data_IF_765425675338
#
_entry.id   IF_765425675338
#
_cell.length_a   1.000
_cell.length_b   1.000
_cell.length_c   1.000
_cell.angle_alpha   90.00
_cell.angle_beta   90.00
_cell.angle_gamma   90.00
#
_symmetry.space_group_name_H-M   'P 1'
#
loop_
_entity.id
_entity.type
_entity.pdbx_description
1 polymer ?
#
# COMPACT_ATOMS: atom_id res chain seq x y z
N UNK A 1 -1.29 4.67 -2.01
CA UNK A 1 -0.70 3.41 -3.42
C UNK A 1 -0.44 2.04 -2.65
N UNK A 2 -0.42 0.97 -3.41
CA UNK A 2 0.12 -0.21 -3.03
C UNK A 2 1.04 -1.02 -3.97
N UNK A 3 2.23 -1.33 -3.92
CA UNK A 3 2.98 -1.69 -4.23
C UNK A 3 3.37 -3.33 -3.89
N UNK A 4 3.99 -4.36 -4.73
CA UNK A 4 4.29 -5.89 -4.32
C UNK A 4 6.19 -5.52 -4.81
N UNK A 5 6.76 -6.26 -4.18
CA UNK A 5 8.08 -6.19 -4.39
C UNK A 5 8.44 -8.26 -4.05
N UNK A 6 9.19 -9.01 -4.88
CA UNK A 6 9.93 -10.68 -5.05
C UNK A 6 11.18 -9.99 -4.13
N UNK A 7 11.84 -9.09 -4.32
CA UNK A 7 13.29 -9.03 -4.64
C UNK A 7 13.39 -7.97 -3.32
N UNK A 8 12.95 -7.39 -2.45
CA UNK A 8 12.95 -6.48 -1.82
C UNK A 8 13.82 -6.76 -0.52
N UNK A 9 15.16 -6.61 -0.09
CA UNK A 9 16.04 -7.11 0.74
C UNK A 9 16.06 -6.80 2.46
N UNK A 10 14.80 -5.87 3.00
CA UNK A 10 14.74 -5.50 4.06
C UNK A 10 15.44 -4.14 4.57
N UNK A 11 16.19 -3.84 3.75
CA UNK A 11 17.04 -2.55 3.99
C UNK A 11 16.87 -1.19 3.25
N UNK A 12 17.17 -1.91 1.36
CA UNK A 12 17.37 -0.13 0.61
C UNK A 12 16.03 -0.68 -0.04
N UNK A 13 14.90 0.50 0.12
CA UNK A 13 13.79 0.52 -1.01
C UNK A 13 13.89 0.73 -2.09
N UNK A 14 14.98 1.60 -2.68
CA UNK A 14 15.11 2.17 -4.03
C UNK A 14 15.83 1.13 -4.59
N UNK A 15 16.23 -0.13 -4.20
CA UNK A 15 16.79 -1.34 -4.86
C UNK A 15 16.14 -2.31 -5.53
N UNK A 16 14.61 -2.30 -4.93
CA UNK A 16 13.94 -3.01 -5.19
C UNK A 16 13.27 -2.52 -6.41
N UNK A 17 12.33 -3.55 -6.82
CA UNK A 17 12.04 -2.99 -7.86
C UNK A 17 10.01 -3.73 -7.19
N UNK A 18 9.08 -2.62 -7.67
CA UNK A 18 7.92 -2.77 -7.59
C UNK A 18 7.36 -2.59 -8.58
N UNK A 19 6.28 -3.57 -8.20
CA UNK A 19 5.04 -3.69 -9.55
C UNK A 19 3.57 -2.79 -8.53
N UNK A 20 3.13 -1.89 -9.31
CA UNK A 20 2.34 -1.72 -8.68
C UNK A 20 0.46 -2.24 -8.41
N UNK A 21 0.10 -2.51 -7.51
CA UNK A 21 -1.05 -3.16 -7.62
C UNK A 21 -2.40 -2.19 -7.71
N UNK A 22 -3.71 -2.95 -8.15
CA UNK A 22 -4.86 -2.22 -8.61
C UNK A 22 -5.31 -2.03 -6.98
N UNK A 23 -5.78 -1.47 -6.46
CA UNK A 23 -6.33 -1.88 -5.46
C UNK A 23 -7.38 -0.09 -4.98
N UNK A 24 -8.45 -0.49 -4.56
CA UNK A 24 -9.24 0.65 -3.93
C UNK A 24 -8.49 1.58 -2.58
N UNK A 25 -8.38 2.63 -2.63
CA UNK A 25 -8.02 4.07 -1.76
C UNK A 25 -8.53 4.96 -1.63
N UNK A 26 -8.57 5.66 -0.32
CA UNK A 26 -9.38 6.49 -0.37
C UNK A 26 -8.36 8.05 -0.42
N UNK A 27 -9.06 8.95 -1.45
CA UNK A 27 -8.79 9.95 -1.69
C UNK A 27 -9.34 11.31 -0.88
N UNK A 28 -8.86 12.53 -1.37
CA UNK A 28 -9.79 13.86 -0.95
C UNK A 28 -10.90 14.01 -0.60
N UNK A 29 -11.86 13.16 -2.00
CA UNK A 29 -12.74 13.44 -1.50
C UNK A 29 -13.68 12.29 -0.84
N UNK A 30 -13.04 11.40 -0.46
CA UNK A 30 -13.22 10.44 0.86
C UNK A 30 -13.28 11.37 2.02
N UNK A 31 -14.57 11.18 3.09
CA UNK A 31 -14.77 11.51 4.28
C UNK A 31 -14.01 11.64 5.02
N UNK A 32 -13.82 12.46 6.15
CA UNK A 32 -12.34 12.30 6.82
C UNK A 32 -12.82 11.39 8.10
N UNK A 33 -11.15 10.18 8.37
CA UNK A 33 -11.54 9.51 9.23
C UNK A 33 -12.11 7.84 8.73
N UNK A 34 -12.77 8.12 7.47
CA UNK A 34 -13.82 7.11 7.06
C UNK A 34 -12.62 5.97 6.35
N UNK A 35 -12.77 4.98 6.79
CA UNK A 35 -12.18 3.91 6.47
C UNK A 35 -13.63 3.42 5.11
N UNK A 36 -12.31 2.80 4.18
CA UNK A 36 -12.99 2.40 2.67
C UNK A 36 -12.46 1.23 2.30
N UNK A 37 -12.88 0.09 2.10
CA UNK A 37 -12.50 -1.22 1.47
C UNK A 37 -11.38 -1.16 0.69
N UNK A 38 -10.20 -1.58 0.68
CA UNK A 38 -9.20 -1.76 -0.46
C UNK A 38 -9.56 -2.89 -1.42
N UNK A 39 -10.75 -3.64 -1.55
CA UNK A 39 -11.06 -4.97 -2.18
C UNK A 39 -10.33 -5.96 -1.99
N UNK A 40 -10.53 -6.92 -2.91
CA UNK A 40 -9.71 -8.05 -3.28
C UNK A 40 -8.55 -7.72 -4.08
N UNK A 41 -6.73 -7.88 -3.74
CA UNK A 41 -6.04 -7.61 -4.36
C UNK A 41 -5.65 -9.57 -4.96
N UNK A 42 -5.31 -9.37 -5.70
CA UNK A 42 -4.81 -10.28 -6.82
C UNK A 42 -3.44 -10.89 -6.39
N UNK A 43 -2.73 -11.68 -5.25
CA UNK A 43 -1.88 -11.93 -5.29
C UNK A 43 -1.38 -13.83 -5.86
N UNK A 44 -2.23 -13.87 -6.66
CA UNK A 44 -1.62 -15.51 -6.98
C UNK A 44 -0.45 -15.42 -8.41
N UNK A 45 0.10 -14.33 -8.86
CA UNK A 45 0.49 -14.29 -9.29
C UNK A 45 1.89 -14.36 -8.92
N UNK A 46 2.13 -13.91 -7.89
CA UNK A 46 3.26 -14.42 -6.47
C UNK A 46 3.68 -15.42 -6.04
N UNK A 47 4.25 -15.64 -6.11
CA UNK A 47 4.93 -16.83 -5.36
C UNK A 47 6.00 -16.98 -4.08
N UNK A 48 6.17 -17.77 -3.72
CA UNK A 48 7.71 -17.50 -2.36
C UNK A 48 7.05 -16.46 -1.63
N UNK A 49 8.66 -15.98 -0.77
CA UNK A 49 8.95 -14.51 -0.30
C UNK A 49 8.55 -13.05 -1.01
N UNK A 50 6.95 -12.70 -0.53
CA UNK A 50 6.92 -11.23 -1.21
C UNK A 50 6.61 -10.12 -0.32
N UNK A 51 6.98 -8.66 -0.53
CA UNK A 51 6.39 -7.97 0.45
C UNK A 51 5.62 -6.84 0.10
N UNK A 52 4.71 -6.57 0.62
CA UNK A 52 3.39 -5.50 0.52
C UNK A 52 4.28 -4.13 0.91
N UNK A 53 4.09 -2.80 -0.15
CA UNK A 53 4.48 -1.75 0.57
C UNK A 53 3.29 -1.06 0.12
N UNK A 54 3.03 0.10 1.32
CA UNK A 54 2.20 1.11 1.22
C UNK A 54 2.62 2.41 1.48
N UNK A 55 2.00 3.21 -0.17
CA UNK A 55 3.03 3.91 -0.46
C UNK A 55 1.76 5.62 -0.13
N UNK A 56 2.36 6.38 0.42
CA UNK A 56 1.51 7.75 0.59
C UNK A 56 2.54 8.81 -0.20
N UNK A 57 2.04 9.67 -0.68
CA UNK A 57 3.38 11.00 -1.14
C UNK A 57 2.18 12.64 -0.50
N UNK A 58 2.90 12.91 0.65
CA UNK A 58 2.27 13.99 1.24
C UNK A 58 2.92 15.25 0.17
N UNK A 59 2.26 16.16 0.31
CA UNK A 59 2.34 17.63 -0.96
C UNK A 59 3.80 18.73 -0.43
N UNK A 60 4.07 18.00 1.06
CA UNK A 60 5.68 19.10 1.76
C UNK A 60 5.40 20.59 1.47
N UNK A 61 4.19 20.75 1.03
CA UNK A 61 4.20 22.34 0.50
C UNK A 61 3.96 23.05 1.87
N UNK A 62 3.20 22.56 2.86
CA UNK A 62 2.67 22.80 4.01
C UNK A 62 2.99 22.25 5.11
N UNK A 63 3.98 23.25 5.80
CA UNK A 63 5.01 22.28 6.97
C UNK A 63 3.50 22.30 8.42
N UNK A 64 2.59 23.27 8.19
CA UNK A 64 2.20 23.31 9.53
C UNK A 64 0.34 22.04 9.45
N UNK A 65 0.22 21.66 7.93
CA UNK A 65 -1.30 20.73 7.78
C UNK A 65 -0.26 19.89 7.63
N UNK A 66 -0.72 18.53 8.73
CA UNK A 66 -0.43 17.14 8.72
C UNK A 66 -1.58 16.67 8.11
N UNK A 67 -0.99 15.83 7.12
CA UNK A 67 -2.04 14.59 6.20
C UNK A 67 -1.51 13.29 7.23
N UNK A 68 -2.61 12.91 7.13
CA UNK A 68 -2.60 11.43 7.88
C UNK A 68 -2.90 10.10 6.83
N UNK A 69 -2.22 9.48 6.58
CA UNK A 69 -2.46 8.04 5.84
C UNK A 69 -2.73 6.75 6.62
N UNK A 70 -3.87 6.21 6.88
CA UNK A 70 -4.17 5.49 8.18
C UNK A 70 -4.54 3.95 7.26
N UNK A 71 -3.94 2.73 7.53
CA UNK A 71 -3.93 1.62 7.21
C UNK A 71 -5.03 0.59 8.06
N UNK A 72 -5.85 -0.19 8.21
CA UNK A 72 -6.17 -0.99 9.04
C UNK A 72 -6.52 -2.66 8.67
N UNK A 73 -6.90 -3.10 9.58
CA UNK A 73 -7.52 -4.85 8.94
C UNK A 73 -6.31 -5.27 7.65
N UNK A 74 -5.49 -5.44 7.48
CA UNK A 74 -4.81 -5.99 6.48
C UNK A 74 -4.62 -7.35 6.43
N UNK A 75 -5.53 -8.14 5.52
CA UNK A 75 -5.51 -9.22 5.79
C UNK A 75 -4.94 -9.94 4.31
N UNK A 76 -4.38 -11.48 4.68
CA UNK A 76 -3.83 -11.72 3.61
C UNK A 76 -4.41 -13.31 3.62
N UNK A 77 -4.97 -13.99 2.50
CA UNK A 77 -5.61 -15.11 2.13
C UNK A 77 -4.74 -16.02 0.83
N UNK A 78 -4.51 -17.10 1.42
CA UNK A 78 -3.48 -18.06 0.59
C UNK A 78 -4.29 -19.45 0.88
N UNK A 79 -4.58 -20.40 -0.12
CA UNK A 79 -5.24 -21.74 -0.58
C UNK A 79 -4.16 -22.72 0.78
N UNK A 80 -4.51 -23.49 0.88
CA UNK A 80 -3.90 -24.38 2.27
C UNK A 80 -3.03 -25.45 1.44
#
# INVERSE_FOLDING_TARGET
EIYVSENFDGSNIKKAQWTKLTAKIATQSTPSRQFISSGAIDLSPYSGKINIAFKYIGSGKDKTLNGAFMIDDVKIYGEK
#
